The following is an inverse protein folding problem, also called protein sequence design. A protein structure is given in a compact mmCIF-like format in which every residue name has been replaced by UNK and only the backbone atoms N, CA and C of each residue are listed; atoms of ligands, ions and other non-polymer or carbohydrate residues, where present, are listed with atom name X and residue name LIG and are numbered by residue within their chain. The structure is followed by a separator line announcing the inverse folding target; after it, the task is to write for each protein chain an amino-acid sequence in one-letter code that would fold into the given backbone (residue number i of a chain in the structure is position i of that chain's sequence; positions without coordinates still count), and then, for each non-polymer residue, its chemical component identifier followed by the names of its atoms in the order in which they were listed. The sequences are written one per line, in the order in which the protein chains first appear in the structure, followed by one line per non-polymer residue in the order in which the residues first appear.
data_IF_341642457188
#
_entry.id   IF_341642457188
#
_cell.length_a   1.000
_cell.length_b   1.000
_cell.length_c   1.000
_cell.angle_alpha   90.00
_cell.angle_beta   90.00
_cell.angle_gamma   90.00
#
_symmetry.space_group_name_H-M   'P 1'
#
loop_
_entity.id
_entity.type
_entity.pdbx_description
1 polymer ?
#
# COMPACT_ATOMS: atom_id res chain seq x y z
N UNK A 1 11.98 -13.20 -7.73
CA UNK A 1 12.27 -12.24 -7.11
C UNK A 1 13.59 -11.82 -7.27
N UNK A 2 14.48 -12.35 -6.95
CA UNK A 2 15.71 -11.77 -7.18
C UNK A 2 16.18 -10.59 -8.76
N UNK A 3 15.97 -11.52 -9.70
CA UNK A 3 16.39 -11.03 -11.17
C UNK A 3 15.22 -9.30 -11.59
N UNK A 4 13.76 -9.46 -10.69
CA UNK A 4 13.02 -8.33 -11.09
C UNK A 4 12.90 -7.47 -10.20
N UNK A 5 13.86 -7.88 -8.81
CA UNK A 5 14.38 -6.65 -8.36
C UNK A 5 15.34 -6.34 -8.22
N UNK A 6 16.35 -6.95 -8.81
CA UNK A 6 17.50 -6.20 -9.10
C UNK A 6 17.26 -5.00 -10.52
N UNK A 7 16.73 -5.63 -11.38
CA UNK A 7 16.33 -5.10 -12.81
C UNK A 7 15.48 -3.53 -11.99
N UNK A 8 14.02 -3.91 -11.17
CA UNK A 8 13.66 -2.25 -10.62
C UNK A 8 14.18 -1.55 -10.11
N UNK A 9 15.22 -2.08 -9.24
CA UNK A 9 16.27 -1.33 -8.40
C UNK A 9 17.00 -0.68 -9.39
N UNK A 10 17.67 -1.36 -10.16
CA UNK A 10 18.27 -0.42 -11.49
C UNK A 10 17.97 0.63 -12.32
N UNK A 11 16.55 0.57 -12.18
CA UNK A 11 15.79 1.28 -12.97
C UNK A 11 15.14 3.02 -12.16
N UNK A 12 15.29 2.00 -10.43
CA UNK A 12 15.37 3.51 -9.66
C UNK A 12 16.41 3.97 -8.87
N UNK A 13 17.53 3.80 -9.77
CA UNK A 13 18.57 4.95 -9.93
C UNK A 13 19.21 5.25 -11.05
N UNK A 14 19.12 6.81 -11.08
CA UNK A 14 19.91 7.24 -12.21
C UNK A 14 19.54 8.88 -12.25
N UNK A 15 20.10 9.69 -13.46
CA UNK A 15 19.85 11.07 -13.67
C UNK A 15 18.57 11.25 -13.58
N UNK A 16 18.09 12.49 -12.39
CA UNK A 16 16.66 12.60 -11.96
C UNK A 16 16.18 11.70 -11.15
N UNK A 17 16.59 10.34 -10.87
CA UNK A 17 16.02 9.35 -9.96
C UNK A 17 16.68 8.84 -8.99
N UNK A 18 16.23 8.72 -7.43
CA UNK A 18 16.58 8.30 -6.52
C UNK A 18 15.78 7.15 -5.94
N UNK A 19 16.72 6.26 -5.63
CA UNK A 19 16.28 4.98 -4.73
C UNK A 19 15.83 5.11 -3.62
N UNK A 20 15.13 5.01 -2.63
CA UNK A 20 14.54 5.48 -1.96
C UNK A 20 14.73 4.47 -0.45
N UNK A 21 16.29 4.29 0.05
CA UNK A 21 16.42 3.27 1.01
C UNK A 21 16.18 3.12 2.37
N UNK A 22 16.55 4.87 2.97
CA UNK A 22 15.90 4.99 4.11
C UNK A 22 15.50 5.91 4.56
N UNK A 23 14.80 6.56 5.52
CA UNK A 23 14.30 7.99 5.52
C UNK A 23 14.74 8.98 5.35
N UNK A 24 16.00 9.67 5.22
CA UNK A 24 17.20 10.49 4.63
C UNK A 24 16.78 10.57 3.00
N UNK A 25 16.50 9.58 2.53
CA UNK A 25 16.11 9.19 0.66
C UNK A 25 14.89 9.68 0.79
N UNK A 26 14.18 10.01 1.62
CA UNK A 26 12.56 10.77 0.94
C UNK A 26 12.18 12.06 0.73
N UNK A 27 13.28 12.81 1.21
CA UNK A 27 13.84 14.34 0.71
C UNK A 27 14.27 14.02 -0.52
N UNK A 28 13.68 14.42 -1.73
CA UNK A 28 14.12 14.72 -3.38
C UNK A 28 14.34 16.22 -3.53
N UNK A 29 15.22 16.23 -4.19
CA UNK A 29 15.66 18.01 -4.92
C UNK A 29 14.12 17.77 -5.94
N UNK A 30 13.42 19.34 -6.21
CA UNK A 30 12.74 19.44 -7.13
C UNK A 30 13.19 19.14 -8.43
N UNK A 31 12.22 18.39 -9.33
CA UNK A 31 12.44 17.94 -10.23
C UNK A 31 12.85 16.43 -10.46
N UNK A 32 13.88 16.02 -9.31
CA UNK A 32 13.81 14.58 -8.84
C UNK A 32 12.82 13.25 -8.42
N UNK A 33 13.49 12.29 -8.92
CA UNK A 33 11.81 11.50 -8.54
C UNK A 33 12.66 10.55 -7.51
N UNK A 34 11.67 10.69 -6.26
CA UNK A 34 12.18 9.34 -4.77
C UNK A 34 11.45 8.01 -5.75
N UNK A 35 12.12 6.56 -5.55
CA UNK A 35 11.50 5.87 -6.41
C UNK A 35 11.27 4.75 -5.17
N UNK A 36 10.30 4.18 -4.32
CA UNK A 36 10.22 3.31 -3.19
C UNK A 36 10.47 1.76 -4.07
N UNK A 37 11.26 0.88 -3.65
CA UNK A 37 10.81 -0.59 -4.22
C UNK A 37 10.10 -0.79 -3.65
N UNK A 38 9.02 -2.13 -4.08
CA UNK A 38 7.69 -2.53 -3.12
C UNK A 38 7.78 -4.41 -3.81
N UNK A 39 7.45 -5.11 -3.02
CA UNK A 39 7.14 -6.58 -3.90
C UNK A 39 5.86 -6.92 -3.18
N UNK A 40 5.12 -6.67 -4.50
CA UNK A 40 3.53 -7.72 -4.12
C UNK A 40 3.96 -9.17 -4.36
N UNK A 41 3.16 -9.67 -3.09
CA UNK A 41 3.66 -11.42 -2.42
C UNK A 41 4.24 -11.91 -2.06
N UNK A 42 4.43 -12.02 -0.80
CA UNK A 42 5.33 -12.93 -0.18
C UNK A 42 5.82 -14.00 -0.35
N UNK A 43 4.96 -15.02 -1.63
CA UNK A 43 5.26 -16.07 -2.51
C UNK A 43 6.71 -16.41 -2.83
N UNK A 44 7.65 -15.23 -2.46
CA UNK A 44 9.12 -15.28 -3.13
C UNK A 44 9.83 -16.15 -1.42
N UNK A 45 9.58 -15.84 -0.62
CA UNK A 45 9.79 -16.33 0.77
C UNK A 45 10.14 -17.72 0.89
N UNK A 46 8.85 -18.53 0.32
CA UNK A 46 8.93 -20.10 0.56
C UNK A 46 9.50 -20.69 1.34
N UNK A 47 8.81 -20.10 2.77
CA UNK A 47 9.27 -20.51 4.19
C UNK A 47 10.60 -19.95 4.55
N UNK A 48 11.22 -19.28 3.44
CA UNK A 48 12.86 -19.32 4.53
C UNK A 48 12.93 -17.37 4.84
N UNK A 49 12.32 -17.20 6.19
CA UNK A 49 12.65 -16.11 6.72
C UNK A 49 13.88 -15.08 6.42
N UNK A 50 15.22 -15.36 5.46
CA UNK A 50 16.10 -14.69 5.23
C UNK A 50 15.98 -14.07 3.90
N UNK A 51 14.71 -14.98 2.93
CA UNK A 51 14.61 -13.98 2.25
C UNK A 51 13.72 -12.57 2.07
N UNK A 52 13.20 -11.66 3.57
CA UNK A 52 13.32 -10.85 4.13
C UNK A 52 14.00 -9.73 3.97
N UNK A 53 15.46 -9.86 4.21
CA UNK A 53 16.50 -9.71 4.39
C UNK A 53 17.29 -9.30 3.05
N UNK A 54 17.41 -10.68 2.20
CA UNK A 54 17.73 -10.70 1.03
C UNK A 54 16.62 -9.80 -0.11
N UNK A 55 15.44 -9.43 0.27
CA UNK A 55 14.86 -8.70 -0.30
C UNK A 55 14.93 -7.35 0.04
N UNK A 56 14.99 -6.80 1.64
CA UNK A 56 15.59 -5.60 1.98
C UNK A 56 17.22 -5.06 1.75
N UNK A 57 17.66 -6.13 1.10
CA UNK A 57 19.36 -5.48 0.88
C UNK A 57 19.52 -5.63 -0.94
N UNK A 58 18.06 -6.25 -1.65
CA UNK A 58 18.06 -6.04 -3.06
C UNK A 58 17.46 -4.75 -2.99
N UNK A 59 16.72 -3.85 -2.04
CA UNK A 59 16.47 -2.81 -2.29
C UNK A 59 15.00 -2.26 -1.81
N UNK A 60 14.45 -3.70 -1.97
CA UNK A 60 12.82 -3.39 -1.51
C UNK A 60 12.37 -3.09 -0.01
N UNK A 61 11.61 -1.92 0.18
CA UNK A 61 11.33 -1.29 1.26
C UNK A 61 9.74 -1.66 1.92
N UNK A 62 9.02 -2.58 1.06
CA UNK A 62 7.51 -3.15 1.66
C UNK A 62 7.46 -4.28 0.92
N UNK A 63 6.92 -4.94 1.59
CA UNK A 63 6.56 -6.22 1.12
C UNK A 63 4.90 -6.72 1.48
N UNK A 64 3.88 -6.84 0.36
CA UNK A 64 2.40 -7.15 0.57
C UNK A 64 2.55 -8.75 0.80
N UNK A 65 1.97 -8.99 2.31
CA UNK A 65 2.37 -10.08 2.82
C UNK A 65 1.37 -11.45 1.68
N UNK A 66 0.23 -11.24 1.33
CA UNK A 66 -0.37 -12.19 0.38
C UNK A 66 -1.11 -11.30 -1.32
N UNK A 67 -1.68 -12.35 -1.47
CA UNK A 67 -2.13 -11.75 -3.56
C UNK A 67 -2.98 -12.67 -3.93
N UNK A 68 -2.98 -12.61 -4.63
CA UNK A 68 -3.87 -13.79 -5.51
C UNK A 68 -3.88 -15.09 -5.51
N UNK A 69 -2.62 -15.65 -4.85
CA UNK A 69 -2.43 -17.26 -4.51
C UNK A 69 -2.36 -16.94 -2.52
N UNK A 70 -2.94 -17.71 -1.87
CA UNK A 70 -2.75 -18.56 -0.41
C UNK A 70 -0.86 -18.86 -0.15
N UNK A 71 -0.80 -18.13 0.30
CA UNK A 71 0.92 -18.91 0.45
C UNK A 71 1.25 -19.08 2.24
N UNK A 72 2.29 -19.52 2.72
CA UNK A 72 2.52 -19.75 4.11
C UNK A 72 2.10 -18.58 5.09
N UNK A 73 1.95 -17.69 4.53
CA UNK A 73 1.73 -16.29 5.50
C UNK A 73 0.65 -15.76 5.75
N UNK A 74 -0.50 -15.99 5.18
CA UNK A 74 -2.04 -15.66 5.79
C UNK A 74 -2.83 -15.79 4.41
N UNK A 75 -3.91 -15.80 4.86
CA UNK A 75 -5.15 -15.63 3.61
C UNK A 75 -5.75 -14.62 3.09
N UNK A 76 -6.09 -15.13 2.05
CA UNK A 76 -6.41 -13.90 0.98
C UNK A 76 -7.67 -13.79 0.67
N UNK A 77 -8.18 -12.63 0.44
CA UNK A 77 -9.55 -11.65 0.50
C UNK A 77 -10.28 -12.69 -0.55
N UNK A 78 -10.08 -13.12 -1.44
CA UNK A 78 -10.46 -14.05 -2.78
C UNK A 78 -10.87 -15.23 -2.81
N UNK A 79 -10.30 -16.21 -1.53
CA UNK A 79 -10.19 -17.32 -1.69
C UNK A 79 -10.69 -17.75 -0.30
N UNK A 80 -11.92 -19.04 0.04
CA UNK A 80 -11.87 -19.55 1.31
C UNK A 80 -10.80 -19.32 2.14
N UNK A 81 -10.54 -18.98 3.09
CA UNK A 81 -10.26 -19.28 4.24
C UNK A 81 -9.16 -20.57 4.12
N UNK A 82 -7.52 -20.69 5.01
CA UNK A 82 -6.81 -21.84 4.87
C UNK A 82 -6.42 -22.18 6.09
N UNK A 83 -5.90 -20.71 6.72
CA UNK A 83 -5.44 -20.48 7.90
C UNK A 83 -6.14 -20.32 8.78
N UNK A 84 -7.10 -19.30 8.77
CA UNK A 84 -8.11 -18.50 9.48
C UNK A 84 -7.53 -17.40 10.02
N UNK A 85 -6.22 -16.82 9.11
CA UNK A 85 -5.72 -15.66 9.83
C UNK A 85 -4.42 -15.55 9.67
N UNK A 86 -3.27 -14.86 10.24
CA UNK A 86 -2.06 -14.27 10.19
C UNK A 86 -1.33 -16.34 10.42
N UNK A 87 -0.17 -16.51 9.70
CA UNK A 87 0.38 -17.75 10.59
C UNK A 87 1.39 -17.70 11.04
N UNK A 88 2.16 -18.60 12.41
CA UNK A 88 3.55 -18.68 12.65
C UNK A 88 4.18 -18.08 11.95
N UNK A 89 4.65 -18.25 10.41
CA UNK A 89 5.93 -18.04 9.85
C UNK A 89 5.54 -16.57 9.32
N UNK A 90 3.93 -15.99 8.72
CA UNK A 90 3.70 -15.22 8.83
C UNK A 90 3.91 -14.03 9.78
N UNK A 91 3.86 -14.16 11.18
CA UNK A 91 4.04 -13.57 12.38
C UNK A 91 5.75 -12.99 12.36
N UNK A 92 6.59 -14.06 12.22
CA UNK A 92 7.82 -14.19 11.90
C UNK A 92 8.41 -13.10 11.10
N UNK A 93 7.63 -13.15 10.00
CA UNK A 93 7.84 -12.14 8.57
C UNK A 93 7.47 -10.97 8.86
N UNK A 94 6.95 -10.68 9.63
CA UNK A 94 6.02 -9.51 9.95
C UNK A 94 6.77 -8.48 11.03
N UNK A 95 7.50 -9.98 12.10
CA UNK A 95 8.40 -9.06 12.97
C UNK A 95 9.99 -8.80 12.29
N UNK A 96 10.28 -9.43 11.32
CA UNK A 96 11.80 -9.26 10.64
C UNK A 96 11.51 -7.90 9.71
N UNK A 97 10.24 -7.60 8.87
CA UNK A 97 9.96 -6.65 8.21
C UNK A 97 10.38 -5.42 9.51
N UNK A 98 9.72 -5.56 10.53
CA UNK A 98 9.44 -4.30 11.22
C UNK A 98 11.33 -3.89 11.72
N UNK A 99 11.71 -5.11 12.13
CA UNK A 99 13.18 -5.12 12.55
C UNK A 99 13.80 -4.57 11.07
N UNK A 100 14.23 -4.57 9.97
CA UNK A 100 14.46 -4.25 9.01
C UNK A 100 14.24 -2.67 8.36
N UNK A 101 13.31 -2.18 9.06
CA UNK A 101 12.81 -0.94 8.59
C UNK A 101 12.10 -1.19 7.20
N UNK A 102 10.78 -2.14 7.49
CA UNK A 102 10.31 -2.06 6.27
C UNK A 102 8.59 -2.34 6.14
N UNK A 103 7.87 -1.33 5.65
CA UNK A 103 6.52 -1.57 5.68
C UNK A 103 5.64 -2.61 5.40
N UNK A 104 5.04 -2.94 5.77
CA UNK A 104 3.96 -4.54 6.05
C UNK A 104 2.95 -3.91 5.18
N UNK A 105 3.16 -4.28 3.87
CA UNK A 105 1.66 -4.21 3.00
C UNK A 105 0.90 -5.39 3.25
N UNK A 106 -1.11 -4.90 3.44
CA UNK A 106 -2.10 -5.86 3.61
C UNK A 106 -2.69 -5.11 2.72
N UNK A 107 -2.37 -5.07 1.50
CA UNK A 107 -3.25 -5.10 0.24
C UNK A 107 -3.90 -6.79 -0.16
N UNK A 108 -4.48 -7.01 -0.36
CA UNK A 108 -5.09 -8.70 -0.44
C UNK A 108 -5.40 -9.12 0.81
N UNK A 109 -5.08 -9.01 2.01
CA UNK A 109 -5.10 -9.92 2.94
C UNK A 109 -6.42 -9.40 3.80
N UNK A 110 -7.11 -10.51 4.13
CA UNK A 110 -8.14 -11.22 5.18
C UNK A 110 -8.27 -9.91 6.40
N UNK A 111 -9.80 -9.64 6.96
CA UNK A 111 -9.61 -9.02 8.01
C UNK A 111 -8.97 -9.52 9.44
N UNK A 112 -9.13 -10.98 9.60
CA UNK A 112 -8.11 -11.78 10.52
C UNK A 112 -6.67 -11.96 10.30
N UNK A 113 -6.22 -11.93 8.89
CA UNK A 113 -4.86 -11.52 8.84
C UNK A 113 -4.50 -10.21 9.40
N UNK A 114 -5.35 -9.35 8.62
CA UNK A 114 -4.84 -7.38 9.28
C UNK A 114 -5.22 -7.56 10.63
N UNK A 115 -5.76 -8.05 11.57
CA UNK A 115 -5.81 -7.73 12.54
C UNK A 115 -4.82 -8.24 13.36
N UNK A 116 -4.75 -9.59 13.23
CA UNK A 116 -3.74 -10.42 13.99
C UNK A 116 -1.86 -9.51 13.20
N UNK A 117 -1.92 -9.12 12.16
CA UNK A 117 -0.40 -8.17 12.18
C UNK A 117 -0.52 -6.67 12.91
N UNK A 118 -1.86 -6.53 13.18
CA UNK A 118 -2.18 -4.85 14.15
C UNK A 118 -1.60 -4.89 15.43
N UNK A 119 -1.99 -6.41 15.79
CA UNK A 119 -1.45 -6.72 17.49
C UNK A 119 -0.21 -7.32 17.09
N UNK A 120 0.63 -7.12 16.50
CA UNK A 120 1.85 -7.98 16.39
C UNK A 120 2.86 -6.46 15.97
N UNK A 121 2.28 -5.74 14.78
CA UNK A 121 3.36 -4.92 14.63
C UNK A 121 3.94 -4.12 14.99
N UNK A 122 4.87 -3.71 15.34
CA UNK A 122 6.16 -2.83 16.47
C UNK A 122 5.31 -1.36 15.27
N UNK A 123 5.28 -1.36 14.55
CA UNK A 123 5.43 -0.18 13.22
C UNK A 123 4.20 -0.07 12.65
N UNK A 124 4.19 1.12 11.84
CA UNK A 124 2.51 1.59 10.91
C UNK A 124 2.60 0.56 10.08
N UNK A 125 1.33 0.10 9.47
CA UNK A 125 1.43 -0.62 8.05
C UNK A 125 0.39 0.33 7.46
N UNK A 126 0.04 -0.19 5.93
CA UNK A 126 -0.26 -0.26 4.71
C UNK A 126 -1.28 -0.83 4.25
N UNK A 127 -2.20 -0.78 3.39
CA UNK A 127 -3.35 -1.05 2.21
C UNK A 127 -2.61 -0.32 1.52
N UNK A 128 -2.10 -0.87 0.85
CA UNK A 128 -1.65 0.25 -0.78
C UNK A 128 -2.54 0.02 -1.80
N UNK A 129 -3.16 -0.41 -2.04
CA UNK A 129 -4.55 -0.49 -3.29
C UNK A 129 -6.14 -1.14 -2.38
N UNK A 130 -6.79 -0.02 -2.14
CA UNK A 130 -8.03 -0.51 -1.95
C UNK A 130 -9.33 0.86 -2.04
N UNK A 131 -9.88 0.57 -1.78
CA UNK A 131 -11.24 1.44 -1.04
C UNK A 131 -11.95 0.81 -0.45
N UNK A 132 -13.43 1.41 0.45
CA UNK A 132 -13.94 1.07 1.54
C UNK A 132 -15.48 0.14 0.73
N UNK A 133 -15.78 -0.75 0.89
CA UNK A 133 -17.24 -1.74 0.18
C UNK A 133 -18.61 -0.54 0.24
N UNK A 134 -19.22 -0.49 -0.28
CA UNK A 134 -20.56 -0.37 0.03
C UNK A 134 -21.71 -1.76 -0.58
N UNK A 135 -22.85 -1.31 -0.01
CA UNK A 135 -23.67 -2.31 0.31
C UNK A 135 -23.26 -3.43 1.07
N UNK A 136 -24.17 -4.49 0.94
CA UNK A 136 -24.42 -6.01 1.79
C UNK A 136 -23.45 -7.07 1.19
N UNK A 137 -23.15 -7.09 -0.19
CA UNK A 137 -22.46 -8.16 -0.58
C UNK A 137 -20.78 -7.66 -1.76
N UNK A 138 -20.23 -6.40 -1.08
CA UNK A 138 -19.46 -6.16 -2.05
C UNK A 138 -18.37 -7.21 -2.52
N UNK A 139 -17.76 -6.68 -3.65
CA UNK A 139 -16.60 -7.20 -3.89
C UNK A 139 -15.58 -7.40 -3.08
N UNK A 140 -14.76 -8.65 -3.21
CA UNK A 140 -13.87 -8.78 -1.72
C UNK A 140 -12.60 -8.34 -1.50
N UNK A 141 -12.79 -7.68 -2.56
CA UNK A 141 -10.98 -7.25 -2.63
C UNK A 141 -11.03 -5.48 -1.75
N UNK A 142 -12.36 -4.99 -1.73
CA UNK A 142 -12.94 -3.60 -0.90
C UNK A 142 -12.63 -4.32 0.41
N UNK A 143 -12.89 -2.91 1.29
CA UNK A 143 -12.91 -3.29 2.85
C UNK A 143 -14.09 -2.62 3.51
N UNK A 144 -14.09 -3.65 4.76
CA UNK A 144 -15.20 -2.86 5.54
C UNK A 144 -14.64 -1.67 6.47
N UNK A 145 -15.61 -0.93 6.63
CA UNK A 145 -15.64 0.43 7.44
C UNK A 145 -14.23 -0.08 8.66
N UNK A 146 -14.84 -0.98 9.09
CA UNK A 146 -13.99 -1.58 10.59
C UNK A 146 -12.80 -1.76 10.46
N UNK A 147 -12.35 -2.60 8.95
CA UNK A 147 -11.10 -3.10 8.65
C UNK A 147 -10.45 -1.77 8.43
N UNK A 148 -10.67 -0.80 7.82
CA UNK A 148 -9.50 0.22 7.12
C UNK A 148 -9.94 1.35 8.29
N UNK A 149 -10.42 1.74 9.40
CA UNK A 149 -10.77 1.80 10.67
C UNK A 149 -9.36 1.64 11.54
N UNK A 150 -8.90 -0.22 11.31
CA UNK A 150 -7.88 -0.62 12.55
C UNK A 150 -7.01 -0.11 12.10
N UNK A 151 -6.59 -0.33 10.73
CA UNK A 151 -5.70 0.26 10.26
C UNK A 151 -5.21 1.58 10.56
N UNK A 152 -5.91 2.62 9.94
CA UNK A 152 -5.78 4.27 10.55
C UNK A 152 -5.35 4.29 11.97
N UNK A 153 -6.19 3.70 12.71
CA UNK A 153 -6.08 3.85 14.30
C UNK A 153 -4.64 3.79 14.58
N UNK A 154 -3.91 2.49 13.91
CA UNK A 154 -2.40 2.23 14.48
C UNK A 154 -1.77 2.97 13.84
N UNK A 155 -1.83 3.74 13.02
CA UNK A 155 -1.50 5.15 11.98
C UNK A 155 -0.86 5.14 10.49
N UNK A 156 -1.50 3.75 10.60
CA UNK A 156 -1.21 3.44 8.91
C UNK A 156 -2.15 3.96 7.98
N UNK A 157 -1.93 3.72 6.85
CA UNK A 157 -2.42 4.08 5.90
C UNK A 157 -3.67 3.33 4.73
N UNK A 158 -4.52 3.83 3.97
CA UNK A 158 -5.25 3.19 3.01
C UNK A 158 -5.55 3.75 1.77
N UNK A 159 -4.60 3.23 0.84
CA UNK A 159 -4.58 4.03 -0.48
C UNK A 159 -5.48 3.70 -1.20
N UNK A 160 -6.41 4.95 -1.77
CA UNK A 160 -7.48 4.52 -2.73
C UNK A 160 -7.04 4.09 -3.88
N UNK A 161 -8.26 2.98 -4.20
CA UNK A 161 -7.38 2.66 -5.68
C UNK A 161 -8.45 2.81 -6.73
N UNK A 162 -7.93 3.21 -7.93
CA UNK A 162 -8.99 3.55 -9.12
C UNK A 162 -9.54 2.07 -10.07
N UNK A 163 -10.18 1.29 -9.25
CA UNK A 163 -10.38 0.35 -9.77
C UNK A 163 -11.58 0.14 -10.57
N UNK A 164 -12.10 -0.15 -11.33
CA UNK A 164 -13.11 -0.50 -12.56
C UNK A 164 -13.86 -2.16 -11.46
N UNK A 165 -13.54 -2.12 -10.20
CA UNK A 165 -14.54 -3.13 -9.61
C UNK A 165 -15.58 -2.70 -8.85
N UNK A 166 -15.27 -1.09 -8.79
CA UNK A 166 -16.79 -0.54 -7.98
C UNK A 166 -16.61 0.92 -8.63
N UNK A 167 -15.43 1.41 -9.25
CA UNK A 167 -15.69 2.83 -9.75
C UNK A 167 -15.55 2.19 -10.93
N UNK A 168 -16.45 3.44 -11.96
CA UNK A 168 -16.87 3.27 -13.48
C UNK A 168 -16.28 4.93 -14.23
N UNK A 169 -16.22 6.02 -13.62
CA UNK A 169 -15.16 6.77 -13.94
C UNK A 169 -14.48 8.17 -12.72
N UNK A 170 -13.72 8.39 -13.48
CA UNK A 170 -12.30 9.06 -12.77
C UNK A 170 -13.57 10.18 -11.89
N UNK A 171 -14.24 10.80 -11.77
CA UNK A 171 -15.18 11.87 -11.05
C UNK A 171 -15.35 10.75 -9.80
N UNK A 172 -16.47 9.68 -9.83
CA UNK A 172 -16.35 8.29 -9.04
C UNK A 172 -14.82 8.16 -8.14
N UNK A 173 -13.89 8.29 -8.48
CA UNK A 173 -12.64 7.53 -7.95
C UNK A 173 -12.20 8.95 -6.84
N UNK A 174 -12.18 10.28 -7.45
CA UNK A 174 -12.46 11.68 -6.87
C UNK A 174 -13.79 11.65 -5.84
N UNK A 175 -14.74 11.00 -5.77
CA UNK A 175 -15.97 11.44 -4.74
C UNK A 175 -15.42 9.79 -3.74
N UNK A 176 -15.37 9.15 -4.45
CA UNK A 176 -14.54 8.18 -3.57
C UNK A 176 -13.48 8.03 -2.17
N UNK A 177 -12.38 8.89 -2.88
CA UNK A 177 -11.14 9.81 -2.19
C UNK A 177 -11.92 11.01 -1.01
N UNK A 178 -12.71 11.39 -1.22
CA UNK A 178 -14.08 12.26 -0.44
C UNK A 178 -14.32 11.19 0.64
N UNK A 179 -14.77 10.11 0.21
CA UNK A 179 -15.69 9.73 1.21
C UNK A 179 -14.65 8.53 2.23
N UNK A 180 -13.48 8.24 1.67
CA UNK A 180 -12.47 7.70 2.48
C UNK A 180 -12.32 8.74 3.70
N UNK A 181 -11.88 9.87 2.84
CA UNK A 181 -11.12 11.19 3.61
C UNK A 181 -12.55 10.95 5.31
N UNK A 182 -13.69 11.23 4.83
CA UNK A 182 -14.76 11.58 5.48
C UNK A 182 -14.90 10.43 6.70
N UNK A 183 -14.55 9.28 6.33
CA UNK A 183 -14.41 7.96 7.38
C UNK A 183 -13.49 7.55 7.49
N UNK A 184 -12.21 8.22 7.44
CA UNK A 184 -10.83 7.47 7.76
C UNK A 184 -10.09 8.69 8.22
N UNK A 185 -10.21 10.25 8.36
CA UNK A 185 -9.90 11.21 8.40
C UNK A 185 -7.93 11.20 7.26
N UNK A 186 -7.73 12.71 6.84
CA UNK A 186 -7.18 13.32 6.18
C UNK A 186 -6.09 12.29 5.81
N UNK A 187 -5.04 12.17 7.21
CA UNK A 187 -3.93 10.82 7.61
C UNK A 187 -4.19 10.10 7.24
N UNK A 188 -5.30 9.29 7.03
CA UNK A 188 -5.28 7.80 6.91
C UNK A 188 -5.19 7.52 5.13
N UNK A 189 -5.59 8.60 4.63
CA UNK A 189 -5.79 8.33 3.25
C UNK A 189 -4.81 8.88 2.28
N UNK A 190 -4.43 8.05 1.21
CA UNK A 190 -3.31 8.09 0.04
C UNK A 190 -3.93 7.63 -1.43
N UNK A 191 -2.77 7.87 -2.64
CA UNK A 191 -3.19 7.10 -3.37
C UNK A 191 -2.30 6.13 -4.12
N UNK A 192 -3.46 4.86 -4.48
CA UNK A 192 -2.65 3.81 -5.04
C UNK A 192 -3.62 3.25 -6.31
N UNK A 193 -2.26 3.46 -7.31
CA UNK A 193 -3.10 3.28 -8.72
C UNK A 193 -3.26 2.18 -8.93
N UNK A 194 -1.97 1.18 -8.60
CA UNK A 194 -1.69 0.07 -9.17
C UNK A 194 -2.16 -0.34 -10.61
N UNK A 195 -1.55 0.87 -10.81
CA UNK A 195 -0.77 1.32 -12.26
C UNK A 195 -0.41 -0.17 -13.32
N UNK A 196 -0.39 -0.18 -14.68
CA UNK A 196 -0.30 -1.36 -15.23
C UNK A 196 -1.08 -3.02 -14.73
N UNK A 197 -1.48 -3.04 -13.56
CA UNK A 197 -2.08 -4.52 -13.54
C UNK A 197 -3.41 -3.99 -12.91
N UNK A 198 -4.23 -3.12 -12.67
CA UNK A 198 -5.69 -2.37 -12.45
C UNK A 198 -6.44 -3.39 -13.69
N UNK A 199 -7.77 -3.44 -12.70
CA UNK A 199 -8.72 -3.76 -13.45
C UNK A 199 -9.79 -2.45 -13.93
N UNK A 200 -9.59 -2.50 -15.17
CA UNK A 200 -10.68 -1.44 -16.08
C UNK A 200 -10.03 -0.06 -15.43
N UNK A 201 -8.96 0.67 -15.55
CA UNK A 201 -8.87 1.08 -14.61
C UNK A 201 -9.70 2.43 -14.56
N UNK A 202 -9.94 3.69 -13.62
CA UNK A 202 -10.67 5.10 -13.90
C UNK A 202 -9.49 5.80 -14.25
N UNK A 203 -8.45 5.86 -13.62
CA UNK A 203 -7.08 6.42 -14.01
C UNK A 203 -6.03 5.64 -14.68
N UNK A 204 -5.79 6.08 -16.27
CA UNK A 204 -5.22 5.13 -16.97
C UNK A 204 -3.65 5.68 -16.89
N UNK A 205 -3.01 7.18 -16.41
CA UNK A 205 -1.60 7.32 -16.57
C UNK A 205 -1.54 8.29 -15.68
N UNK A 206 -0.05 8.10 -14.99
CA UNK A 206 0.05 9.28 -14.18
C UNK A 206 0.50 10.72 -14.57
N UNK A 207 -0.20 11.37 -15.95
CA UNK A 207 0.05 12.16 -16.79
C UNK A 207 -1.80 12.97 -15.90
N UNK A 208 -2.69 11.70 -15.16
CA UNK A 208 -3.89 12.63 -14.86
C UNK A 208 -3.25 13.00 -13.49
N UNK A 209 -2.14 12.86 -12.65
CA UNK A 209 -1.82 13.48 -11.30
C UNK A 209 -2.71 14.77 -11.16
N UNK A 210 -1.74 15.79 -12.05
CA UNK A 210 -2.70 17.36 -11.83
C UNK A 210 -4.08 17.13 -11.75
N UNK A 211 -4.74 16.17 -12.76
CA UNK A 211 -5.92 16.61 -12.84
C UNK A 211 -6.23 16.28 -11.96
N UNK A 212 -6.41 14.78 -10.71
CA UNK A 212 -6.51 14.43 -9.32
C UNK A 212 -6.41 15.55 -8.59
N UNK A 213 -5.22 16.12 -8.62
CA UNK A 213 -5.22 17.52 -7.69
C UNK A 213 -5.87 18.65 -8.33
N UNK A 214 -6.13 19.27 -9.09
CA UNK A 214 -7.17 19.87 -9.48
C UNK A 214 -8.66 19.25 -9.40
N UNK A 215 -9.33 17.99 -9.58
CA UNK A 215 -10.43 17.74 -8.87
C UNK A 215 -10.98 17.73 -7.33
N UNK A 216 -9.38 17.41 -6.80
CA UNK A 216 -9.72 17.76 -4.69
C UNK A 216 -10.33 18.69 -4.86
N UNK A 217 -9.12 19.60 -5.11
CA UNK A 217 -9.25 21.01 -4.84
C UNK A 217 -10.56 21.82 -5.22
N UNK A 218 -10.85 21.17 -6.45
CA UNK A 218 -12.57 21.67 -7.15
C UNK A 218 -13.44 20.80 -5.97
N UNK A 219 -13.31 20.49 -5.33
CA UNK A 219 -14.08 19.48 -4.71
C UNK A 219 -13.98 19.82 -2.88
N UNK A 220 -13.49 21.26 -2.91
CA UNK A 220 -13.05 21.70 -1.61
C UNK A 220 -12.06 21.35 -0.74
N UNK A 221 -11.25 20.07 -0.94
CA UNK A 221 -10.14 19.96 0.24
C UNK A 221 -8.94 21.69 -0.28
N UNK A 222 -8.47 21.92 1.12
CA UNK A 222 -7.00 22.87 0.93
C UNK A 222 -6.60 22.35 0.26
N UNK A 223 -5.19 23.09 -0.56
CA UNK A 223 -4.05 22.49 -0.91
C UNK A 223 -2.98 21.62 -0.01
N UNK A 224 -3.03 22.03 1.55
CA UNK A 224 -2.06 20.70 2.13
C UNK A 224 -2.78 19.67 2.15
N UNK A 225 -3.94 19.72 2.41
CA UNK A 225 -4.63 18.07 2.16
C UNK A 225 -4.46 17.71 0.99
N UNK A 226 -4.67 18.38 -0.08
CA UNK A 226 -4.53 17.22 -1.49
C UNK A 226 -3.14 17.03 -1.68
N UNK A 227 -2.32 17.93 -0.88
CA UNK A 227 -0.43 17.31 -0.67
C UNK A 227 -0.47 16.19 0.20
N UNK A 228 -1.30 15.91 0.94
CA UNK A 228 -1.10 14.72 2.25
C UNK A 228 -1.60 13.44 0.93
N UNK A 229 -2.80 13.98 0.89
CA UNK A 229 -3.58 12.59 -0.23
C UNK A 229 -2.65 12.44 -1.20
N UNK A 230 -1.86 12.99 -1.89
CA UNK A 230 -1.17 12.60 -3.39
C UNK A 230 0.24 12.33 -2.93
N UNK A 231 0.79 12.15 -2.03
CA UNK A 231 1.57 11.41 -1.40
C UNK A 231 1.95 11.86 0.46
N UNK A 232 2.07 12.98 0.24
CA UNK A 232 2.61 13.23 2.24
C UNK A 232 2.28 11.98 3.17
N UNK A 233 1.13 11.89 3.15
CA UNK A 233 0.56 10.27 4.02
C UNK A 233 1.34 8.96 3.74
N UNK A 234 1.79 8.98 2.71
CA UNK A 234 2.97 7.61 2.26
C UNK A 234 4.55 7.85 2.36
N UNK A 235 4.71 9.54 2.83
CA UNK A 235 6.23 9.87 2.80
C UNK A 235 5.98 9.86 4.52
N UNK A 236 5.05 10.33 5.44
CA UNK A 236 4.94 10.16 6.54
C UNK A 236 4.90 8.46 7.31
N UNK A 237 4.10 8.04 6.71
CA UNK A 237 4.02 6.35 6.60
C UNK A 237 5.64 5.91 6.53
N UNK A 238 6.43 5.82 5.26
CA UNK A 238 7.41 5.77 5.68
C UNK A 238 8.68 6.18 6.67
N UNK A 239 8.21 7.63 6.44
CA UNK A 239 9.31 7.92 7.32
C UNK A 239 9.48 7.59 9.05
N UNK A 240 7.85 7.47 9.36
CA UNK A 240 7.91 6.13 10.64
C UNK A 240 8.35 5.02 10.71
N UNK A 241 8.75 4.31 9.43
CA UNK A 241 9.07 3.00 9.80
C UNK A 241 10.84 2.59 8.95
N UNK A 242 11.17 3.65 7.88
CA UNK A 242 12.71 3.40 7.72
C UNK A 242 13.39 4.03 8.55
N UNK A 243 14.45 3.63 9.03
CA UNK A 243 15.90 3.45 9.44
C UNK A 243 16.49 5.29 8.90
#
# INVERSE_FOLDING_TARGET
HRRQLEAITGLARGPGRRLVANAADLEVAPGDLGVVVTCEGGDFLEGRLEGVAEAHAGGARSITLVHYRTNELGDIQTEPPVHGGLTRFGADVVAEMNRLGMVVDLAHATWPVTRDVLERSAAPVMISHSHLARGEDPHPRLLSLEHALAVVRAGGVVAAWPAGVALTSFEEYLDEILRMIDALGIEGVAIGTDMDANYQPVVTSHRQFPDLAAGLLERGLAEAEVGAVLGGNLVRLFAAVLD
#
